data_IF_101371028365
#
_entry.id   IF_101371028365
#
_cell.length_a   1.000
_cell.length_b   1.000
_cell.length_c   1.000
_cell.angle_alpha   90.00
_cell.angle_beta   90.00
_cell.angle_gamma   90.00
#
_symmetry.space_group_name_H-M   'P 1'
#
loop_
_entity.id
_entity.type
_entity.pdbx_description
1 polymer ?
#
# COMPACT_ATOMS: atom_id res chain seq x y z
N UNK A 1 15.84 -11.45 21.93
CA UNK A 1 15.07 -12.21 21.01
C UNK A 1 14.92 -11.29 19.56
N UNK A 2 15.90 -11.62 18.58
CA UNK A 2 15.43 -11.13 17.16
C UNK A 2 14.88 -11.95 16.11
N UNK A 3 14.21 -11.29 15.75
CA UNK A 3 13.15 -11.46 14.14
C UNK A 3 12.05 -10.84 14.51
N UNK A 4 11.77 -9.49 14.12
CA UNK A 4 10.56 -8.47 13.77
C UNK A 4 10.34 -9.15 12.31
N UNK A 5 9.24 -10.11 11.41
CA UNK A 5 9.21 -10.77 10.74
C UNK A 5 8.56 -9.31 9.73
N UNK A 6 9.39 -8.23 9.15
CA UNK A 6 9.03 -7.32 8.64
C UNK A 6 8.33 -7.93 7.41
N UNK A 7 7.07 -8.12 6.70
CA UNK A 7 6.20 -8.61 5.64
C UNK A 7 7.07 -7.98 4.50
N UNK A 8 7.25 -9.09 4.04
CA UNK A 8 8.30 -9.35 2.86
C UNK A 8 8.09 -8.55 1.53
N UNK A 9 6.55 -8.79 1.24
CA UNK A 9 5.88 -8.31 -0.06
C UNK A 9 4.85 -8.12 -0.10
N UNK A 10 3.81 -6.95 -0.21
CA UNK A 10 2.54 -7.56 -0.70
C UNK A 10 1.65 -7.31 -2.37
N UNK A 11 1.68 -8.35 -2.79
CA UNK A 11 0.85 -8.31 -4.55
C UNK A 11 0.03 -7.62 -4.34
N UNK A 12 -0.58 -7.09 -5.34
CA UNK A 12 -1.81 -7.05 -5.68
C UNK A 12 -2.75 -7.49 -6.75
N UNK A 13 -3.50 -7.93 -7.22
CA UNK A 13 -4.05 -8.36 -8.41
C UNK A 13 -5.65 -8.26 -8.52
N UNK A 14 -5.76 -7.68 -9.92
CA UNK A 14 -7.24 -7.66 -9.46
C UNK A 14 -7.50 -8.79 -10.53
N UNK A 15 -8.59 -9.45 -10.27
CA UNK A 15 -8.76 -10.69 -11.01
C UNK A 15 -10.60 -10.64 -10.98
N UNK A 16 -10.64 -10.19 -12.63
CA UNK A 16 -11.86 -9.23 -13.33
C UNK A 16 -12.15 -10.79 -14.41
N UNK A 17 -11.68 -12.04 -14.73
CA UNK A 17 -12.08 -12.98 -15.38
C UNK A 17 -12.31 -14.05 -14.97
N UNK A 18 -12.35 -14.47 -13.05
CA UNK A 18 -12.61 -15.69 -12.52
C UNK A 18 -14.61 -15.18 -12.36
N UNK A 19 -15.00 -13.86 -12.76
CA UNK A 19 -16.39 -13.30 -12.17
C UNK A 19 -16.49 -12.57 -13.49
N UNK A 20 -17.87 -13.35 -15.03
CA UNK A 20 -18.33 -12.19 -15.35
C UNK A 20 -18.89 -10.89 -14.45
N UNK A 21 -18.23 -9.78 -14.94
CA UNK A 21 -19.02 -8.22 -14.28
C UNK A 21 -18.63 -8.12 -13.18
N UNK A 22 -17.53 -9.09 -12.84
CA UNK A 22 -17.43 -8.58 -10.79
C UNK A 22 -15.96 -8.15 -10.89
N UNK A 23 -15.21 -7.12 -10.75
CA UNK A 23 -13.79 -7.18 -9.96
C UNK A 23 -13.64 -7.20 -8.41
N UNK A 24 -12.92 -8.43 -8.59
CA UNK A 24 -12.22 -8.61 -7.17
C UNK A 24 -11.28 -8.43 -6.97
N UNK A 25 -10.50 -7.67 -5.65
CA UNK A 25 -9.32 -7.22 -5.61
C UNK A 25 -8.70 -8.48 -4.78
N UNK A 26 -7.89 -8.75 -4.85
CA UNK A 26 -7.11 -9.81 -4.38
C UNK A 26 -5.69 -9.84 -3.79
N UNK A 27 -5.69 -9.80 -2.38
CA UNK A 27 -4.29 -9.49 -1.48
C UNK A 27 -3.50 -10.31 -1.26
N UNK A 28 -2.84 -10.79 -2.39
CA UNK A 28 -1.64 -11.36 -1.56
C UNK A 28 -0.03 -10.27 -0.29
N UNK A 29 -0.36 -10.91 0.74
CA UNK A 29 0.23 -10.81 2.09
C UNK A 29 1.60 -12.00 2.14
N UNK A 30 2.52 -11.38 1.90
CA UNK A 30 3.54 -12.57 1.96
C UNK A 30 4.12 -12.73 2.86
N UNK A 31 4.37 -14.01 3.50
CA UNK A 31 4.91 -14.35 5.21
C UNK A 31 3.62 -13.78 5.85
N UNK A 32 2.32 -13.12 5.92
CA UNK A 32 1.40 -13.19 6.62
C UNK A 32 0.83 -14.39 7.72
N UNK A 33 1.24 -14.98 8.49
CA UNK A 33 0.93 -15.76 9.19
C UNK A 33 -0.63 -15.55 9.43
N UNK A 34 -1.69 -16.88 8.60
CA UNK A 34 -3.23 -16.64 8.60
C UNK A 34 -3.46 -16.30 10.26
N UNK A 35 -3.38 -16.82 11.39
CA UNK A 35 -3.88 -16.71 12.82
C UNK A 35 -3.54 -14.93 13.36
N UNK A 36 -2.36 -14.54 12.89
CA UNK A 36 -1.62 -13.16 13.25
C UNK A 36 -2.74 -11.89 12.10
N UNK A 37 -2.82 -12.13 11.02
CA UNK A 37 -3.00 -11.58 9.74
C UNK A 37 -4.04 -10.28 10.39
N UNK A 38 -4.99 -9.98 11.38
CA UNK A 38 -5.58 -9.21 11.79
C UNK A 38 -4.37 -7.96 12.73
N UNK A 39 -3.09 -8.73 12.88
CA UNK A 39 -2.13 -8.00 13.43
C UNK A 39 -1.13 -7.21 12.78
N UNK A 40 -1.47 -7.32 11.45
CA UNK A 40 -0.72 -7.26 10.36
C UNK A 40 -0.95 -5.69 10.21
N UNK A 41 -0.56 -4.57 10.62
CA UNK A 41 -0.35 -3.20 10.49
C UNK A 41 -1.20 -2.90 9.28
N UNK A 42 -0.71 -3.35 8.10
CA UNK A 42 -0.61 -2.88 6.06
C UNK A 42 -2.26 -3.17 6.32
N UNK A 43 -2.28 -4.86 6.59
CA UNK A 43 -3.52 -5.43 6.07
C UNK A 43 -5.08 -3.95 6.94
N UNK A 44 -4.64 -3.80 8.17
CA UNK A 44 -5.60 -2.98 9.16
C UNK A 44 -6.09 -1.97 8.53
N UNK A 45 -4.93 -1.33 8.08
CA UNK A 45 -4.79 0.13 7.39
C UNK A 45 -5.69 0.01 5.81
N UNK A 46 -5.62 -1.15 5.57
CA UNK A 46 -6.36 -0.56 4.00
C UNK A 46 -7.94 -1.22 4.40
N UNK A 47 -8.03 -2.36 5.06
CA UNK A 47 -9.73 -2.43 5.79
C UNK A 47 -10.39 -1.38 6.03
N UNK A 48 -9.58 -0.67 7.00
CA UNK A 48 -9.55 0.66 7.38
C UNK A 48 -10.14 1.39 6.52
N UNK A 49 -9.04 1.73 5.08
CA UNK A 49 -9.52 2.85 4.07
C UNK A 49 -10.65 2.50 3.56
N UNK A 50 -11.12 1.02 3.38
CA UNK A 50 -12.02 0.43 1.94
C UNK A 50 -13.09 0.74 2.97
N UNK A 51 -13.43 -0.02 4.48
CA UNK A 51 -14.39 0.73 5.25
C UNK A 51 -14.84 1.99 5.74
N UNK A 52 -13.98 2.86 5.29
CA UNK A 52 -14.10 4.78 5.80
C UNK A 52 -14.44 5.01 4.55
N UNK A 53 -14.17 4.85 3.59
CA UNK A 53 -14.20 5.19 1.87
C UNK A 53 -16.20 4.85 1.65
N UNK A 54 -16.44 3.48 1.86
CA UNK A 54 -17.94 2.62 1.52
C UNK A 54 -18.46 3.21 2.63
N UNK A 55 -18.53 3.83 3.85
CA UNK A 55 -19.36 4.33 4.69
C UNK A 55 -19.55 6.17 4.60
N UNK A 56 -18.87 6.49 3.55
CA UNK A 56 -18.69 7.71 3.31
C UNK A 56 -20.04 8.33 3.07
N UNK A 57 -20.53 9.41 3.41
CA UNK A 57 -22.22 9.79 2.87
C UNK A 57 -22.01 10.31 1.41
N UNK A 58 -20.84 10.61 1.18
CA UNK A 58 -20.32 11.55 0.19
C UNK A 58 -19.49 10.96 -0.75
N UNK A 59 -19.47 9.61 -0.96
CA UNK A 59 -18.61 8.79 -1.41
C UNK A 59 -19.57 8.45 -3.00
N UNK A 60 -19.05 8.86 -4.11
CA UNK A 60 -19.99 8.98 -5.20
C UNK A 60 -19.48 7.45 -6.25
N UNK A 61 -18.15 7.01 -6.21
CA UNK A 61 -17.50 5.92 -6.66
C UNK A 61 -17.12 4.55 -6.29
N UNK A 62 -16.78 3.69 -6.37
CA UNK A 62 -16.05 2.64 -5.58
C UNK A 62 -14.61 2.91 -5.63
N UNK A 63 -14.29 2.41 -3.37
CA UNK A 63 -12.78 2.43 -3.60
C UNK A 63 -11.97 2.56 -4.52
N UNK A 64 -11.12 2.97 -4.83
CA UNK A 64 -9.41 2.93 -6.18
C UNK A 64 -8.72 1.97 -5.61
N UNK A 65 -8.63 0.28 -6.24
CA UNK A 65 -7.63 -0.37 -5.50
C UNK A 65 -6.10 0.35 -5.86
N UNK A 66 -5.50 -0.33 -4.70
CA UNK A 66 -3.99 -0.05 -4.60
C UNK A 66 -3.10 -0.26 -6.41
N UNK A 67 -3.86 -1.24 -6.97
CA UNK A 67 -3.13 -1.42 -8.60
C UNK A 67 -3.18 0.20 -9.23
N UNK A 68 -4.63 0.81 -9.27
CA UNK A 68 -4.58 2.08 -9.91
C UNK A 68 -4.44 3.81 -8.80
N UNK A 69 -3.84 3.16 -7.62
CA UNK A 69 -4.21 4.99 -6.89
C UNK A 69 -2.48 4.28 -6.41
N UNK A 70 -1.87 5.38 -6.41
CA UNK A 70 -0.74 5.80 -5.82
C UNK A 70 -0.59 5.52 -4.65
N UNK A 71 1.00 5.32 -4.34
CA UNK A 71 1.51 5.29 -2.73
C UNK A 71 1.64 6.85 -1.80
N UNK A 72 0.45 5.72 -0.21
CA UNK A 72 -0.51 7.37 0.18
C UNK A 72 0.40 7.13 1.34
N UNK A 73 1.00 6.51 1.72
CA UNK A 73 2.58 6.84 2.71
C UNK A 73 4.18 6.26 2.47
N UNK A 74 5.02 6.76 3.02
CA UNK A 74 6.43 6.24 2.93
C UNK A 74 6.27 5.13 2.49
N UNK A 75 5.52 3.60 3.63
CA UNK A 75 5.46 2.53 3.85
C UNK A 75 5.53 1.73 2.48
N UNK A 76 4.23 2.64 2.01
CA UNK A 76 4.03 2.06 0.46
C UNK A 76 5.08 2.41 -0.35
N UNK A 77 5.81 3.46 -0.39
CA UNK A 77 7.42 3.81 -1.13
C UNK A 77 8.35 2.28 -1.07
N UNK A 78 9.06 1.90 -2.54
CA UNK A 78 10.17 0.62 -2.02
C UNK A 78 10.99 1.02 -3.21
N UNK A 79 11.92 0.79 -2.93
CA UNK A 79 12.98 0.07 -3.96
C UNK A 79 13.68 -0.21 -4.29
N UNK A 80 13.51 0.14 -6.19
CA UNK A 80 13.56 -1.00 -7.22
C UNK A 80 14.92 -1.87 -7.21
N UNK A 81 15.21 -2.70 -6.84
CA UNK A 81 17.23 -2.83 -6.64
C UNK A 81 17.89 -2.81 -8.61
N UNK A 82 16.73 -3.26 -9.56
CA UNK A 82 17.05 -3.68 -10.72
C UNK A 82 17.59 -2.25 -11.23
N UNK A 83 16.72 -1.07 -10.83
CA UNK A 83 16.73 0.42 -11.39
C UNK A 83 17.55 1.03 -10.62
N UNK A 84 18.05 0.62 -9.35
CA UNK A 84 18.29 1.00 -8.34
C UNK A 84 18.03 2.71 -8.51
N UNK A 85 16.68 2.68 -7.80
CA UNK A 85 15.85 3.90 -7.65
C UNK A 85 14.38 3.42 -7.04
N UNK A 86 13.59 4.45 -6.24
CA UNK A 86 12.35 3.95 -5.92
C UNK A 86 11.71 3.60 -6.91
N UNK A 87 10.62 2.40 -6.84
CA UNK A 87 9.76 2.27 -7.85
C UNK A 87 8.83 3.14 -8.71
N UNK A 88 8.46 3.79 -7.63
CA UNK A 88 7.30 5.23 -8.24
C UNK A 88 8.37 6.56 -7.89
N UNK A 89 8.77 6.54 -9.28
CA UNK A 89 9.10 8.23 -9.56
C UNK A 89 8.65 9.00 -9.15
N UNK A 90 7.67 9.12 -9.67
CA UNK A 90 6.38 10.13 -9.71
C UNK A 90 5.86 10.66 -8.49
N UNK A 91 5.68 9.36 -7.60
CA UNK A 91 4.97 9.67 -5.99
C UNK A 91 6.20 9.99 -5.39
N UNK A 92 6.72 8.84 -5.40
CA UNK A 92 8.05 8.75 -4.10
C UNK A 92 9.71 9.04 -4.90
N UNK A 93 10.27 9.80 -3.78
CA UNK A 93 11.67 10.17 -3.75
C UNK A 93 12.22 9.63 -2.79
N UNK A 94 13.79 9.58 -3.30
CA UNK A 94 14.60 8.81 -2.16
C UNK A 94 15.55 10.09 -1.13
N UNK A 95 14.96 9.77 -0.16
CA UNK A 95 15.53 11.16 0.75
C UNK A 95 16.03 10.39 2.02
N UNK A 96 17.27 10.47 2.13
CA UNK A 96 17.53 9.36 3.50
C UNK A 96 17.33 10.46 4.79
N UNK A 97 17.09 9.58 5.77
CA UNK A 97 16.74 10.11 6.74
C UNK A 97 17.87 9.33 7.97
N UNK A 98 18.58 10.04 9.03
CA UNK A 98 19.02 9.64 9.92
C UNK A 98 18.55 8.23 10.76
N UNK A 99 19.32 6.65 11.18
CA UNK A 99 18.63 6.07 11.29
C UNK A 99 17.75 4.88 10.06
N UNK A 100 17.84 5.35 9.03
CA UNK A 100 17.59 4.21 7.53
C UNK A 100 18.97 3.82 7.59
N UNK A 101 18.31 2.25 7.39
CA UNK A 101 19.34 0.41 7.38
C UNK A 101 19.21 0.44 6.07
N UNK A 102 18.20 0.21 5.28
CA UNK A 102 18.10 -0.04 4.09
C UNK A 102 17.69 1.13 3.16
N UNK A 103 17.92 0.73 1.73
CA UNK A 103 17.47 1.68 0.98
C UNK A 103 15.98 2.01 0.92
N UNK A 104 15.11 0.79 1.04
CA UNK A 104 13.70 1.12 1.23
C UNK A 104 13.14 2.21 2.08
N UNK A 105 14.08 1.98 3.04
CA UNK A 105 13.55 3.01 4.11
C UNK A 105 14.13 4.54 4.25
N UNK A 106 14.70 4.91 2.72
CA UNK A 106 14.72 6.37 2.27
C UNK A 106 14.02 6.59 1.19
N UNK A 107 12.94 5.55 0.96
CA UNK A 107 11.79 6.33 -0.26
C UNK A 107 10.58 6.68 0.74
N UNK A 108 10.41 7.73 0.35
CA UNK A 108 9.91 8.35 1.14
C UNK A 108 8.52 9.44 -0.12
N UNK A 109 7.45 9.39 0.40
CA UNK A 109 6.67 10.24 -0.23
C UNK A 109 7.50 12.04 -0.75
N UNK A 110 7.13 12.36 -2.25
CA UNK A 110 7.22 13.60 -2.30
C UNK A 110 6.04 14.88 -1.57
N UNK A 111 4.98 14.26 -1.99
CA UNK A 111 3.71 15.10 -0.99
C UNK A 111 3.33 14.34 -0.30
N UNK A 112 3.66 14.15 1.13
CA UNK A 112 2.69 13.95 1.78
C UNK A 112 1.43 14.62 2.12
N UNK A 113 0.18 15.13 1.18
CA UNK A 113 -0.62 15.52 1.15
C UNK A 113 -1.53 14.66 1.50
N UNK A 114 -1.97 15.35 2.73
CA UNK A 114 -3.74 14.55 3.05
C UNK A 114 -4.83 14.62 2.24
N UNK A 115 -4.62 15.45 1.66
CA UNK A 115 -5.27 15.52 0.59
C UNK A 115 -5.55 14.47 -0.74
N UNK A 116 -4.44 13.43 -0.69
CA UNK A 116 -4.41 12.51 -1.73
C UNK A 116 -5.66 11.20 -0.91
N UNK A 117 -6.22 11.09 0.58
CA UNK A 117 -6.98 10.43 1.03
C UNK A 117 -8.65 11.08 0.71
N UNK A 118 -8.89 12.87 0.50
CA UNK A 118 -10.19 13.33 0.27
C UNK A 118 -10.08 13.17 -0.66
N UNK A 119 -9.13 13.34 -2.18
CA UNK A 119 -9.12 12.66 -3.38
C UNK A 119 -10.08 11.64 -3.64
N UNK A 120 -10.25 10.47 -3.27
CA UNK A 120 -10.86 9.16 -3.42
C UNK A 120 -12.06 8.93 -1.88
N UNK A 121 -12.98 10.23 -1.50
CA UNK A 121 -14.12 10.30 -0.78
C UNK A 121 -14.74 10.64 -2.30
#
# INVERSE_FOLDING_TARGET
>A
MIRSPRTKYITYYEDAESIPGKTTAVWEIDKANHRNIVRSPILMREIWLQMWHDIHPKAKSHFVTKAKRGPLRDDDCYWDYGKARCAWSEYCEYRYAFGDVHLGQSCRLKSASLDLLFHYI
#
